data_IF_289647052090
#
_entry.id   IF_289647052090
#
_cell.length_a   1.000
_cell.length_b   1.000
_cell.length_c   1.000
_cell.angle_alpha   90.00
_cell.angle_beta   90.00
_cell.angle_gamma   90.00
#
_symmetry.space_group_name_H-M   'P 1'
#
loop_
_entity.id
_entity.type
_entity.pdbx_description
1 polymer ?
#
# COMPACT_ATOMS: atom_id res chain seq x y z
N UNK A 1 -1.63 12.68 -10.61
CA UNK A 1 -0.32 11.79 -11.32
C UNK A 1 0.90 12.63 -11.92
N UNK A 2 0.50 13.59 -12.82
CA UNK A 2 1.89 13.91 -13.43
C UNK A 2 2.51 14.85 -12.87
N UNK A 3 1.27 15.70 -11.86
CA UNK A 3 2.34 16.86 -10.57
C UNK A 3 3.24 15.62 -9.73
N UNK A 4 2.73 14.66 -9.20
CA UNK A 4 3.71 14.00 -7.90
C UNK A 4 5.11 13.43 -8.74
N UNK A 5 4.57 12.85 -9.62
CA UNK A 5 5.53 12.01 -10.51
C UNK A 5 6.89 13.11 -11.27
N UNK A 6 6.45 14.37 -11.34
CA UNK A 6 7.21 15.27 -12.23
C UNK A 6 8.04 16.25 -10.64
N UNK A 7 7.65 15.57 -9.18
CA UNK A 7 8.45 16.29 -8.31
C UNK A 7 10.27 15.94 -8.48
N UNK A 8 11.10 16.74 -7.98
CA UNK A 8 11.25 17.79 -7.22
C UNK A 8 10.73 19.35 -8.41
N UNK A 9 10.95 18.79 -10.17
CA UNK A 9 10.77 19.49 -11.46
C UNK A 9 9.64 20.51 -11.39
N UNK A 10 8.55 20.09 -10.59
CA UNK A 10 7.43 21.15 -10.97
C UNK A 10 7.44 22.31 -11.00
N UNK A 11 8.14 22.84 -9.84
CA UNK A 11 8.37 24.26 -9.29
C UNK A 11 8.95 25.25 -10.47
N UNK A 12 9.79 24.45 -11.43
CA UNK A 12 10.16 24.86 -12.65
C UNK A 12 9.43 25.24 -13.95
N UNK A 13 8.53 24.37 -14.00
CA UNK A 13 7.74 24.18 -15.18
C UNK A 13 7.19 25.49 -15.77
N UNK A 14 6.96 27.08 -15.22
CA UNK A 14 6.37 27.83 -15.68
C UNK A 14 7.75 28.56 -15.89
N UNK A 15 9.02 28.10 -15.82
CA UNK A 15 10.09 28.96 -16.86
C UNK A 15 10.33 28.22 -18.00
N UNK A 16 10.20 26.83 -17.96
CA UNK A 16 10.64 26.13 -19.16
C UNK A 16 9.27 26.48 -20.19
N UNK A 17 8.36 27.10 -19.57
CA UNK A 17 6.95 27.57 -20.85
C UNK A 17 7.10 28.72 -21.22
N UNK A 18 8.44 29.40 -20.64
CA UNK A 18 8.74 31.18 -21.47
C UNK A 18 9.84 30.85 -22.11
N UNK A 19 10.69 29.88 -22.67
CA UNK A 19 12.42 30.17 -23.32
C UNK A 19 11.41 29.93 -24.55
N UNK A 20 12.09 30.83 -25.65
CA UNK A 20 11.27 30.64 -27.08
C UNK A 20 11.81 30.33 -27.65
N UNK A 21 10.74 29.39 -29.00
CA UNK A 21 11.34 28.84 -29.79
C UNK A 21 12.60 28.73 -30.67
N UNK A 22 13.29 28.29 -31.10
CA UNK A 22 14.13 28.33 -31.77
C UNK A 22 14.01 29.01 -33.66
N UNK A 23 14.30 29.90 -34.09
CA UNK A 23 13.39 30.96 -35.48
C UNK A 23 14.14 29.88 -36.34
N UNK A 24 15.17 29.36 -36.69
CA UNK A 24 15.65 28.50 -37.71
C UNK A 24 15.95 27.27 -37.66
N UNK A 25 15.63 26.43 -38.70
CA UNK A 25 15.41 25.19 -39.17
C UNK A 25 14.58 24.20 -38.19
N UNK A 26 15.26 22.81 -37.94
CA UNK A 26 14.06 22.12 -36.89
C UNK A 26 14.57 22.50 -36.03
N UNK A 27 13.03 22.76 -35.13
CA UNK A 27 12.73 22.77 -33.64
C UNK A 27 11.91 21.91 -33.17
N UNK A 28 13.16 21.37 -32.07
CA UNK A 28 13.43 20.12 -31.23
C UNK A 28 12.07 20.37 -30.22
N UNK A 29 12.33 21.93 -29.45
CA UNK A 29 11.34 21.99 -28.66
C UNK A 29 9.93 21.76 -28.84
N UNK A 30 9.47 22.79 -30.02
CA UNK A 30 8.43 22.75 -30.52
C UNK A 30 7.89 21.14 -30.93
N UNK A 31 8.59 20.34 -31.20
CA UNK A 31 8.03 18.49 -31.01
C UNK A 31 7.72 18.48 -30.02
N UNK A 32 8.63 18.86 -28.72
CA UNK A 32 8.38 18.03 -27.33
C UNK A 32 7.44 18.72 -27.03
N UNK A 33 6.80 19.96 -27.26
CA UNK A 33 5.56 20.43 -26.78
C UNK A 33 4.43 19.71 -27.58
N UNK A 34 4.46 19.56 -28.81
CA UNK A 34 3.37 19.11 -29.65
C UNK A 34 3.22 17.37 -28.58
N UNK A 35 4.27 16.74 -29.03
CA UNK A 35 4.41 15.37 -28.16
C UNK A 35 3.60 15.25 -27.00
N UNK A 36 4.13 16.55 -26.16
CA UNK A 36 3.35 16.64 -24.49
C UNK A 36 1.40 16.93 -24.67
N UNK A 37 1.45 18.08 -25.65
CA UNK A 37 0.02 18.61 -25.55
C UNK A 37 -1.37 17.07 -26.46
N UNK A 38 -0.28 16.66 -27.33
CA UNK A 38 -1.25 15.65 -28.38
C UNK A 38 -1.50 14.49 -27.03
N UNK A 39 -0.65 14.32 -26.55
CA UNK A 39 -0.78 12.60 -25.56
C UNK A 39 -1.85 13.65 -24.31
N UNK A 40 -1.42 14.40 -23.85
CA UNK A 40 -2.23 15.34 -22.77
C UNK A 40 -3.74 15.73 -23.05
N UNK A 41 -3.87 15.78 -24.51
CA UNK A 41 -5.61 16.26 -24.69
C UNK A 41 -6.19 14.97 -25.34
N UNK A 42 -5.46 13.66 -26.41
CA UNK A 42 -6.00 12.97 -26.09
C UNK A 42 -6.30 12.27 -25.15
N UNK A 43 -5.59 12.20 -24.02
CA UNK A 43 -5.87 11.41 -22.48
C UNK A 43 -7.29 12.25 -21.75
N UNK A 44 -6.78 14.13 -21.95
CA UNK A 44 -7.88 14.33 -21.48
C UNK A 44 -9.35 14.13 -21.99
N UNK A 45 -9.78 13.75 -23.28
CA UNK A 45 -11.01 13.94 -23.81
C UNK A 45 -11.28 12.52 -24.12
N UNK A 46 -10.57 10.76 -23.74
CA UNK A 46 -10.96 10.38 -23.13
C UNK A 46 -11.98 9.69 -22.19
N UNK A 47 -12.85 9.02 -22.38
CA UNK A 47 -13.71 8.64 -21.81
C UNK A 47 -13.12 7.54 -20.33
N UNK A 48 -12.27 6.54 -20.84
CA UNK A 48 -11.39 5.07 -20.11
C UNK A 48 -9.81 6.40 -19.87
N UNK A 49 -9.95 6.85 -18.12
CA UNK A 49 -8.60 6.98 -17.88
C UNK A 49 -8.07 6.75 -17.15
N UNK A 50 -6.83 6.30 -17.01
CA UNK A 50 -5.84 5.57 -16.31
C UNK A 50 -4.86 6.27 -16.15
N UNK A 51 -3.84 6.61 -14.77
CA UNK A 51 -3.08 7.62 -14.47
C UNK A 51 -1.88 7.36 -15.20
N UNK A 52 -2.07 5.90 -15.89
CA UNK A 52 -0.31 5.40 -16.05
C UNK A 52 -0.61 5.85 -18.06
N UNK A 53 -1.71 6.32 -18.59
CA UNK A 53 -1.66 6.77 -20.02
C UNK A 53 -0.84 8.09 -20.05
N UNK A 54 -0.40 8.87 -19.10
CA UNK A 54 0.37 9.95 -19.13
C UNK A 54 2.04 9.62 -19.13
N UNK A 55 2.26 8.43 -18.79
CA UNK A 55 3.41 8.23 -18.69
C UNK A 55 4.30 8.36 -19.80
N UNK A 56 3.96 8.08 -20.96
CA UNK A 56 4.69 8.95 -22.39
C UNK A 56 5.10 10.36 -22.76
N UNK A 57 4.03 10.85 -22.07
CA UNK A 57 4.83 12.52 -21.33
C UNK A 57 6.19 13.27 -20.60
N UNK A 58 6.24 12.14 -19.91
CA UNK A 58 7.69 12.26 -19.12
C UNK A 58 8.96 12.61 -19.56
N UNK A 59 9.33 11.89 -20.89
CA UNK A 59 10.70 12.23 -21.11
C UNK A 59 10.68 12.98 -21.90
N UNK A 60 9.01 13.88 -22.63
CA UNK A 60 9.26 15.10 -23.74
C UNK A 60 9.34 16.11 -22.46
N UNK A 61 8.98 16.33 -21.45
CA UNK A 61 8.72 16.98 -20.37
C UNK A 61 10.06 17.05 -19.62
N UNK A 62 10.65 15.93 -19.13
CA UNK A 62 11.93 16.00 -18.45
C UNK A 62 13.19 17.03 -19.38
N UNK A 63 13.21 16.55 -20.89
CA UNK A 63 13.66 17.05 -21.95
C UNK A 63 13.61 18.79 -21.71
N UNK A 64 12.21 19.28 -21.76
CA UNK A 64 11.99 20.94 -21.92
C UNK A 64 12.81 21.11 -20.23
N UNK A 65 12.55 21.00 -19.46
CA UNK A 65 13.00 21.15 -18.10
C UNK A 65 14.43 20.85 -18.22
N UNK A 66 15.19 20.44 -18.50
CA UNK A 66 16.55 19.80 -18.72
C UNK A 66 17.04 21.05 -19.46
N UNK A 67 16.98 21.42 -21.11
CA UNK A 67 17.46 22.94 -21.74
C UNK A 67 17.03 23.89 -20.50
N UNK A 68 15.93 24.48 -20.12
CA UNK A 68 15.39 25.32 -19.25
C UNK A 68 16.29 25.17 -18.03
N UNK A 69 16.47 24.50 -17.33
CA UNK A 69 17.67 24.31 -16.24
C UNK A 69 19.01 24.66 -16.72
N UNK A 70 19.25 24.36 -17.85
CA UNK A 70 20.70 24.99 -18.70
C UNK A 70 20.86 26.09 -19.20
N UNK A 71 19.89 27.07 -19.08
CA UNK A 71 19.55 28.16 -19.36
C UNK A 71 19.60 29.70 -18.35
N UNK A 72 19.22 28.60 -17.21
CA UNK A 72 18.58 29.68 -15.93
C UNK A 72 20.02 30.40 -15.04
N UNK A 73 19.77 31.22 -14.49
CA UNK A 73 20.66 31.44 -13.77
C UNK A 73 20.60 30.66 -12.27
N UNK A 74 21.32 30.71 -11.71
CA UNK A 74 21.75 29.70 -10.73
C UNK A 74 21.12 30.54 -9.39
N UNK A 75 20.82 31.83 -9.61
CA UNK A 75 19.62 32.46 -8.11
C UNK A 75 18.54 31.43 -8.76
N UNK A 76 17.74 31.86 -10.18
CA UNK A 76 16.68 31.39 -10.13
C UNK A 76 16.18 29.62 -10.06
N UNK A 77 17.46 29.03 -10.18
CA UNK A 77 17.67 27.25 -10.20
C UNK A 77 17.66 27.63 -8.59
N UNK A 78 18.18 27.98 -7.51
CA UNK A 78 17.42 27.60 -6.37
C UNK A 78 16.53 28.20 -5.53
N UNK A 79 15.60 29.15 -6.27
CA UNK A 79 15.12 29.58 -5.75
C UNK A 79 13.62 28.83 -5.72
N UNK A 80 13.43 27.85 -7.33
CA UNK A 80 13.07 26.83 -8.05
C UNK A 80 12.56 25.71 -6.65
N UNK A 81 13.69 25.22 -7.11
CA UNK A 81 14.54 24.19 -5.57
C UNK A 81 13.87 24.13 -4.09
N UNK A 82 13.84 25.66 -3.94
CA UNK A 82 13.43 26.11 -2.10
C UNK A 82 11.72 25.90 -2.65
N UNK A 83 11.32 26.37 -3.29
CA UNK A 83 9.71 26.34 -3.59
C UNK A 83 9.53 24.69 -3.48
N UNK A 84 9.95 24.09 -4.51
CA UNK A 84 9.35 22.44 -3.92
C UNK A 84 9.59 22.03 -2.91
N UNK A 85 10.72 22.66 -2.06
CA UNK A 85 11.17 22.02 -0.82
C UNK A 85 10.16 22.62 0.13
N UNK A 86 9.53 23.63 0.10
CA UNK A 86 8.76 24.41 0.74
C UNK A 86 6.95 23.74 0.27
N UNK A 87 6.61 23.28 -0.81
CA UNK A 87 5.47 22.50 -1.16
C UNK A 87 5.49 21.16 -0.60
N UNK A 88 6.86 20.61 -0.38
CA UNK A 88 7.38 19.26 0.30
C UNK A 88 6.25 18.99 1.50
N UNK A 89 7.50 20.28 2.56
CA UNK A 89 6.99 20.41 3.82
C UNK A 89 5.39 20.67 3.85
N UNK A 90 4.97 21.37 3.30
CA UNK A 90 3.67 21.53 3.06
C UNK A 90 2.43 19.99 3.04
N UNK A 91 2.84 19.61 2.41
CA UNK A 91 2.64 18.48 1.86
C UNK A 91 2.96 16.95 2.88
N UNK A 92 3.34 17.57 3.95
CA UNK A 92 3.23 16.88 5.55
C UNK A 92 2.40 16.14 5.84
N UNK A 93 1.62 17.68 6.59
CA UNK A 93 0.45 17.42 7.57
C UNK A 93 -0.09 16.88 6.71
N UNK A 94 -0.24 17.40 5.48
CA UNK A 94 -1.56 16.67 4.99
C UNK A 94 -1.59 15.36 4.28
N UNK A 95 0.11 14.79 4.59
CA UNK A 95 -0.39 13.03 4.31
C UNK A 95 -0.31 12.60 5.32
N UNK A 96 0.00 13.41 6.63
CA UNK A 96 -0.68 13.08 8.37
C UNK A 96 -1.98 13.08 8.78
N UNK A 97 -2.52 13.99 7.90
CA UNK A 97 -4.24 14.14 7.91
C UNK A 97 -4.95 13.35 7.07
N UNK A 98 -4.19 12.44 6.62
CA UNK A 98 -4.90 11.58 5.47
C UNK A 98 -5.83 10.52 5.73
N UNK A 99 -7.13 10.61 5.71
CA UNK A 99 -8.39 9.95 6.62
C UNK A 99 -7.82 8.47 6.18
N UNK A 100 -8.06 7.29 6.76
CA UNK A 100 -7.99 5.67 6.28
C UNK A 100 -9.48 5.73 6.10
N UNK A 101 -9.49 5.26 4.47
CA UNK A 101 -10.53 4.40 4.15
C UNK A 101 -11.26 3.76 5.52
N UNK A 102 -12.84 3.88 5.05
CA UNK A 102 -13.60 2.94 5.73
C UNK A 102 -13.39 1.85 6.18
N UNK A 103 -12.72 0.84 4.60
CA UNK A 103 -13.05 -0.41 4.30
C UNK A 103 -11.29 -1.01 4.48
N UNK A 104 -10.66 0.14 5.32
CA UNK A 104 -9.34 -0.61 5.40
C UNK A 104 -9.12 0.07 6.90
N UNK A 105 -10.47 0.28 7.59
CA UNK A 105 -10.10 0.60 9.10
C UNK A 105 -9.07 -0.83 9.99
N UNK A 106 -9.86 -2.05 9.76
CA UNK A 106 -8.43 -3.20 10.24
C UNK A 106 -7.14 -3.12 9.72
N UNK A 107 -7.23 -2.31 8.60
CA UNK A 107 -4.99 -1.91 8.04
C UNK A 107 -5.00 -0.60 8.83
N UNK A 108 -5.40 -0.03 9.48
CA UNK A 108 -5.40 1.56 10.18
C UNK A 108 -3.97 1.73 10.94
N UNK A 109 -3.07 0.45 11.71
CA UNK A 109 -2.44 1.06 11.87
C UNK A 109 -1.39 0.60 11.53
N UNK A 110 -1.17 0.09 10.24
CA UNK A 110 0.00 -0.56 8.90
C UNK A 110 -0.29 1.43 7.93
N UNK A 111 -1.66 1.96 8.06
CA UNK A 111 -1.30 2.74 7.32
C UNK A 111 -0.74 4.33 7.79
N UNK A 112 -1.01 4.16 9.06
CA UNK A 112 0.02 5.10 9.85
C UNK A 112 0.61 4.85 10.07
N UNK A 113 1.68 3.51 9.73
CA UNK A 113 3.07 3.08 9.85
C UNK A 113 3.70 3.93 8.58
N UNK A 114 2.86 3.34 7.63
CA UNK A 114 3.41 4.19 5.97
C UNK A 114 3.09 5.85 5.94
N UNK A 115 2.33 6.02 6.07
CA UNK A 115 2.17 7.76 6.59
C UNK A 115 3.48 8.53 7.12
N UNK A 116 3.33 7.74 8.72
CA UNK A 116 4.27 8.27 9.20
C UNK A 116 6.38 8.00 8.77
N UNK A 117 6.11 6.59 8.04
CA UNK A 117 7.34 6.68 7.43
C UNK A 117 7.60 7.45 6.08
N UNK A 118 6.43 7.37 5.03
CA UNK A 118 6.22 8.68 4.26
C UNK A 118 6.74 10.57 4.58
N UNK A 119 6.07 10.75 6.15
CA UNK A 119 6.56 12.21 6.79
C UNK A 119 7.62 12.32 7.01
N UNK A 120 8.56 11.18 7.63
CA UNK A 120 10.27 11.20 7.70
C UNK A 120 11.06 11.39 6.34
N UNK A 121 10.78 10.41 5.40
CA UNK A 121 11.57 10.85 4.52
C UNK A 121 10.76 12.14 3.29
N UNK A 122 9.87 12.33 3.70
CA UNK A 122 9.52 13.50 3.07
C UNK A 122 10.27 15.11 3.64
N UNK A 123 10.50 15.01 4.86
CA UNK A 123 11.62 15.54 5.91
C UNK A 123 13.05 15.98 5.42
N UNK A 124 13.29 14.35 5.00
CA UNK A 124 14.76 14.40 4.58
C UNK A 124 14.51 14.92 3.22
N UNK A 125 13.74 14.63 2.51
CA UNK A 125 13.90 14.90 0.92
C UNK A 125 13.55 16.71 0.97
N UNK A 126 12.71 17.14 1.73
CA UNK A 126 12.96 18.45 2.13
C UNK A 126 14.51 18.94 2.76
N UNK A 127 15.05 18.77 3.25
CA UNK A 127 16.37 19.23 4.16
C UNK A 127 17.60 18.92 2.93
N UNK A 128 17.66 18.00 1.90
CA UNK A 128 18.38 17.37 0.81
C UNK A 128 18.09 19.00 -0.68
N UNK A 129 16.75 19.29 -0.45
CA UNK A 129 16.09 19.90 -1.61
C UNK A 129 16.79 21.34 -0.88
N UNK A 130 16.59 21.85 0.04
CA UNK A 130 17.34 23.31 0.75
C UNK A 130 18.99 22.88 0.64
N UNK A 131 19.58 21.91 1.12
CA UNK A 131 21.01 21.76 0.34
C UNK A 131 20.90 22.25 -1.40
N UNK A 132 20.35 21.03 -2.09
CA UNK A 132 20.08 21.38 -3.30
C UNK A 132 20.27 22.55 -3.71
N UNK A 133 19.17 23.68 -2.95
CA UNK A 133 19.24 24.62 -3.49
C UNK A 133 20.01 26.27 -3.12
N UNK A 134 20.50 25.82 -1.75
CA UNK A 134 21.84 26.31 -1.35
C UNK A 134 23.46 26.35 -2.23
N UNK A 135 23.20 24.99 -2.75
CA UNK A 135 24.27 24.55 -3.76
C UNK A 135 24.21 25.07 -5.16
N UNK A 136 22.99 25.46 -5.45
CA UNK A 136 22.74 26.01 -6.83
C UNK A 136 22.45 27.63 -6.52
N UNK A 137 22.52 27.94 -4.97
CA UNK A 137 22.77 29.82 -4.83
C UNK A 137 24.29 29.77 -5.40
N UNK A 138 25.29 29.10 -4.56
CA UNK A 138 26.53 29.41 -4.54
C UNK A 138 27.31 29.16 -5.81
N UNK A 139 26.43 29.06 -6.96
CA UNK A 139 27.10 29.05 -8.41
C UNK A 139 27.26 27.55 -9.13
N UNK A 140 26.97 26.64 -7.72
CA UNK A 140 27.66 24.80 -8.35
C UNK A 140 26.02 24.18 -8.70
N UNK A 141 25.39 24.65 -10.12
CA UNK A 141 24.23 24.04 -10.79
C UNK A 141 24.18 22.99 -10.79
N UNK A 142 25.04 22.31 -11.54
CA UNK A 142 25.23 20.75 -11.58
C UNK A 142 24.94 19.87 -10.71
N UNK A 143 25.89 20.02 -9.07
CA UNK A 143 25.53 19.52 -8.09
C UNK A 143 24.60 20.29 -7.55
N UNK A 144 23.44 21.00 -7.42
CA UNK A 144 22.47 21.63 -7.10
C UNK A 144 21.40 20.53 -7.67
N UNK A 145 21.23 20.44 -9.32
CA UNK A 145 20.43 19.63 -9.84
C UNK A 145 20.96 18.09 -9.54
N UNK A 146 21.57 17.55 -9.17
CA UNK A 146 22.40 16.02 -8.84
C UNK A 146 21.59 15.80 -7.83
N UNK A 147 21.95 16.79 -6.53
CA UNK A 147 21.32 16.39 -4.97
C UNK A 147 19.88 16.54 -5.16
N UNK A 148 18.84 17.47 -5.55
CA UNK A 148 17.77 17.48 -6.47
C UNK A 148 16.93 16.50 -6.77
N UNK A 149 17.79 15.87 -7.88
CA UNK A 149 17.63 14.39 -8.45
C UNK A 149 17.54 13.26 -7.60
N UNK A 150 18.70 13.00 -7.24
CA UNK A 150 18.99 11.76 -6.23
C UNK A 150 17.48 12.08 -4.87
N UNK A 151 17.71 13.50 -4.62
CA UNK A 151 16.30 13.30 -3.53
C UNK A 151 15.30 13.15 -3.81
N UNK A 152 14.53 13.17 -5.10
CA UNK A 152 13.29 13.19 -5.55
C UNK A 152 13.10 11.52 -5.79
N UNK A 153 14.48 10.67 -6.66
CA UNK A 153 14.55 9.53 -6.51
C UNK A 153 14.55 8.47 -5.48
N UNK A 154 14.84 9.30 -4.32
CA UNK A 154 15.22 8.63 -3.21
C UNK A 154 13.65 8.75 -2.19
N UNK A 155 12.88 10.12 -2.55
CA UNK A 155 11.43 9.79 -2.27
C UNK A 155 10.65 8.76 -2.65
N UNK A 156 10.69 8.94 -3.94
CA UNK A 156 10.21 7.82 -4.73
C UNK A 156 10.19 6.61 -4.33
N UNK A 157 11.34 5.97 -4.80
CA UNK A 157 11.65 4.63 -4.03
C UNK A 157 11.87 4.55 -2.25
N UNK A 158 11.96 5.13 -1.54
CA UNK A 158 11.48 4.98 -0.50
C UNK A 158 9.97 5.02 -0.13
N UNK A 159 8.93 5.58 -0.95
CA UNK A 159 7.84 5.35 -0.97
C UNK A 159 6.99 4.44 -1.26
N UNK A 160 7.86 3.49 -2.54
CA UNK A 160 7.13 2.76 -3.09
C UNK A 160 7.66 0.99 -2.15
N UNK A 161 8.92 1.39 -1.29
CA UNK A 161 9.82 0.39 -0.25
C UNK A 161 8.35 0.29 0.85
N UNK A 162 8.07 1.59 1.33
CA UNK A 162 7.32 1.79 2.53
C UNK A 162 6.06 1.09 2.01
N UNK A 163 5.88 1.16 0.59
CA UNK A 163 4.26 0.35 0.22
C UNK A 163 4.11 -0.90 0.48
N UNK A 164 5.16 -1.41 0.68
CA UNK A 164 5.15 -3.08 0.56
C UNK A 164 4.69 -2.91 2.24
N UNK A 165 4.91 -2.84 3.13
CA UNK A 165 3.74 -2.77 3.97
C UNK A 165 2.60 -2.79 4.29
N UNK A 166 1.80 -2.28 2.94
CA UNK A 166 0.67 -2.60 2.72
C UNK A 166 -0.07 -4.35 1.63
N UNK A 167 1.26 -4.75 1.66
CA UNK A 167 1.18 -6.12 0.89
C UNK A 167 0.02 -6.69 1.20
N UNK A 168 -0.12 -7.15 2.56
CA UNK A 168 -1.38 -7.86 3.42
C UNK A 168 -2.69 -7.33 2.79
N UNK A 169 -2.81 -6.48 2.48
CA UNK A 169 -4.11 -5.81 2.18
C UNK A 169 -4.39 -5.64 0.81
N UNK A 170 -3.73 -5.62 0.07
CA UNK A 170 -3.76 -5.63 -1.32
C UNK A 170 -2.99 -7.04 -2.07
N UNK A 171 -2.17 -7.73 -1.59
CA UNK A 171 -1.64 -8.58 -2.71
C UNK A 171 -1.92 -9.90 -2.36
N UNK A 172 -2.17 -11.09 -3.50
CA UNK A 172 -2.93 -12.54 -2.86
C UNK A 172 -1.71 -13.03 -2.41
N UNK A 173 0.04 -12.62 -2.34
CA UNK A 173 0.84 -13.61 -1.40
C UNK A 173 0.32 -13.96 -0.46
N UNK A 174 -0.10 -13.51 0.83
CA UNK A 174 -0.68 -14.12 2.46
C UNK A 174 -1.69 -15.49 1.98
N UNK A 175 -2.54 -14.92 1.03
CA UNK A 175 -3.54 -15.79 1.10
C UNK A 175 -3.31 -17.43 0.22
N UNK A 176 -1.67 -16.86 -0.76
CA UNK A 176 -1.56 -17.81 -1.11
C UNK A 176 -0.81 -19.00 -0.31
N UNK A 177 0.08 -18.13 0.39
CA UNK A 177 0.79 -19.05 1.73
C UNK A 177 -0.16 -19.58 3.00
N UNK A 178 -1.04 -19.19 2.83
CA UNK A 178 -2.18 -20.22 3.63
C UNK A 178 -3.03 -20.61 2.97
N UNK A 179 -2.99 -21.04 1.89
CA UNK A 179 -3.63 -21.48 0.84
C UNK A 179 -2.57 -23.01 0.77
N UNK A 180 -1.21 -22.76 0.34
CA UNK A 180 -0.54 -23.75 -0.13
C UNK A 180 -0.36 -25.38 0.54
N UNK A 181 -0.58 -25.28 2.15
CA UNK A 181 -0.93 -26.83 2.55
C UNK A 181 -1.45 -27.43 2.90
N UNK A 182 -3.00 -26.92 2.15
CA UNK A 182 -4.23 -27.64 2.01
C UNK A 182 -4.26 -27.87 0.51
N UNK A 183 -3.60 -27.32 -0.49
CA UNK A 183 -3.63 -27.47 -2.09
C UNK A 183 -2.77 -28.94 -2.35
N UNK A 184 -4.27 -29.73 -2.83
CA UNK A 184 -3.99 -30.72 -3.71
C UNK A 184 -3.81 -30.73 -4.92
N UNK A 185 -3.18 -31.43 -6.01
CA UNK A 185 -2.53 -31.33 -7.15
C UNK A 185 -4.19 -30.84 -8.07
N UNK A 186 -4.79 -31.61 -7.47
CA UNK A 186 -6.10 -31.23 -8.54
C UNK A 186 -7.66 -30.57 -7.59
N UNK A 187 -7.12 -30.20 -6.79
CA UNK A 187 -8.17 -29.36 -5.23
C UNK A 187 -9.05 -28.08 -5.93
N UNK A 188 -10.31 -28.57 -6.38
CA UNK A 188 -10.84 -27.53 -7.25
C UNK A 188 -11.06 -26.39 -5.70
N UNK A 189 -10.42 -24.60 -6.76
CA UNK A 189 -10.13 -23.63 -5.67
C UNK A 189 -11.70 -22.77 -6.06
N UNK A 190 -11.98 -22.68 -5.63
CA UNK A 190 -13.12 -20.97 -5.74
C UNK A 190 -12.88 -19.98 -5.00
N UNK A 191 -13.37 -18.97 -6.08
CA UNK A 191 -13.54 -17.26 -5.33
C UNK A 191 -14.93 -16.58 -5.80
N UNK A 192 -15.75 -16.89 -4.45
CA UNK A 192 -17.08 -16.47 -4.15
C UNK A 192 -17.43 -15.02 -4.07
N UNK A 193 -17.82 -13.95 -5.19
CA UNK A 193 -18.34 -13.06 -4.42
C UNK A 193 -17.16 -12.06 -4.67
N UNK A 194 -15.27 -12.40 -5.20
CA UNK A 194 -14.26 -11.65 -5.17
C UNK A 194 -13.37 -11.82 -5.98
N UNK A 195 -12.41 -11.31 -6.55
CA UNK A 195 -11.63 -11.58 -7.45
C UNK A 195 -10.05 -11.14 -6.68
N UNK A 196 -9.91 -12.24 -6.08
CA UNK A 196 -7.90 -11.86 -5.79
C UNK A 196 -7.36 -11.57 -6.81
N UNK A 197 -6.98 -10.95 -7.35
CA UNK A 197 -6.21 -10.47 -8.33
C UNK A 197 -4.52 -11.67 -8.33
N UNK A 198 -3.83 -12.15 -9.31
CA UNK A 198 -2.62 -12.81 -8.59
C UNK A 198 -2.92 -13.60 -8.15
N UNK A 199 -4.16 -14.49 -7.21
CA UNK A 199 -4.21 -15.38 -6.70
C UNK A 199 -3.71 -16.90 -7.77
N UNK A 200 -3.96 -16.62 -9.08
CA UNK A 200 -4.01 -18.13 -9.85
C UNK A 200 -2.46 -18.30 -9.55
N UNK A 201 -1.84 -17.06 -10.23
CA UNK A 201 -0.65 -16.80 -10.73
C UNK A 201 0.35 -17.58 -9.43
N UNK A 202 0.10 -17.10 -8.27
CA UNK A 202 1.11 -17.23 -7.10
C UNK A 202 0.61 -18.45 -6.89
N UNK A 203 -0.11 -19.24 -7.49
CA UNK A 203 -0.54 -20.78 -6.59
C UNK A 203 -0.17 -21.79 -8.25
N UNK A 204 0.07 -21.22 -9.44
CA UNK A 204 -0.14 -21.61 -10.03
C UNK A 204 -1.31 -22.99 -10.57
N UNK A 205 -2.44 -22.56 -10.34
CA UNK A 205 -3.61 -22.90 -10.04
C UNK A 205 -4.85 -22.49 -10.76
N UNK A 206 -5.41 -23.06 -11.48
CA UNK A 206 -7.19 -22.48 -11.68
C UNK A 206 -7.67 -22.29 -10.92
N UNK A 207 -8.44 -21.30 -11.16
CA UNK A 207 -9.74 -20.80 -9.96
C UNK A 207 -11.08 -21.06 -10.81
N UNK A 208 -11.93 -21.05 -10.25
CA UNK A 208 -13.43 -21.08 -10.61
C UNK A 208 -14.24 -19.50 -10.18
N UNK A 209 -14.75 -19.00 -10.62
CA UNK A 209 -15.13 -17.70 -10.35
C UNK A 209 -16.61 -17.88 -9.93
N UNK A 210 -17.03 -17.44 -8.58
CA UNK A 210 -18.61 -18.65 -8.62
C UNK A 210 -19.41 -16.84 -7.64
N UNK A 211 -20.70 -16.23 -8.59
CA UNK A 211 -21.47 -15.13 -8.62
C UNK A 211 -21.69 -14.43 -9.46
N UNK A 212 -21.31 -13.04 -9.38
CA UNK A 212 -20.97 -12.21 -10.55
C UNK A 212 -19.61 -11.80 -11.26
N UNK A 213 -19.93 -11.62 -12.41
CA UNK A 213 -18.43 -11.75 -13.32
C UNK A 213 -18.14 -10.45 -12.89
N UNK A 214 -16.32 -10.56 -12.56
CA UNK A 214 -15.92 -8.50 -12.38
C UNK A 214 -16.27 -8.23 -13.93
N UNK A 215 -15.88 -6.82 -14.34
CA UNK A 215 -16.58 -6.26 -15.12
C UNK A 215 -15.63 -6.82 -16.13
N UNK A 216 -14.34 -6.37 -16.07
CA UNK A 216 -13.00 -6.62 -16.58
C UNK A 216 -12.80 -8.00 -17.18
N UNK A 217 -13.30 -9.29 -16.93
CA UNK A 217 -13.44 -10.55 -17.20
C UNK A 217 -15.06 -11.08 -17.82
N UNK A 218 -15.81 -9.73 -17.85
CA UNK A 218 -17.54 -10.55 -17.84
C UNK A 218 -17.06 -11.24 -19.81
N UNK A 219 -16.44 -10.37 -20.43
CA UNK A 219 -16.43 -10.75 -21.84
C UNK A 219 -15.31 -12.41 -22.38
N UNK A 220 -14.26 -12.31 -21.78
CA UNK A 220 -13.20 -13.23 -21.87
C UNK A 220 -14.41 -14.63 -21.26
N UNK A 221 -14.94 -14.67 -20.30
CA UNK A 221 -15.72 -15.34 -19.28
C UNK A 221 -17.00 -16.08 -20.52
N UNK A 222 -17.21 -15.35 -21.45
CA UNK A 222 -18.09 -16.03 -22.26
C UNK A 222 -17.33 -17.01 -23.18
N UNK A 223 -16.40 -16.99 -23.26
CA UNK A 223 -15.07 -17.52 -24.45
C UNK A 223 -14.83 -19.01 -23.40
N UNK A 224 -15.01 -18.83 -21.80
CA UNK A 224 -15.02 -19.84 -21.21
C UNK A 224 -16.00 -20.25 -20.08
N UNK A 225 -17.34 -20.25 -20.83
CA UNK A 225 -17.69 -20.32 -19.24
C UNK A 225 -18.25 -21.43 -17.82
N UNK A 226 -17.07 -22.53 -18.39
CA UNK A 226 -17.09 -23.43 -17.37
C UNK A 226 -16.21 -22.83 -15.91
N UNK A 227 -15.54 -21.53 -16.11
CA UNK A 227 -14.73 -20.86 -15.13
C UNK A 227 -16.03 -19.85 -14.09
N UNK A 228 -17.07 -19.68 -14.84
CA UNK A 228 -18.15 -18.95 -13.96
C UNK A 228 -18.82 -19.83 -13.82
N UNK A 229 -19.35 -19.71 -12.26
CA UNK A 229 -20.18 -20.53 -12.00
C UNK A 229 -21.68 -19.63 -10.63
N UNK A 230 -22.58 -20.39 -10.98
CA UNK A 230 -23.77 -19.46 -9.92
C UNK A 230 -23.31 -19.80 -8.65
N UNK A 231 -23.60 -18.75 -7.76
CA UNK A 231 -23.55 -19.45 -6.53
C UNK A 231 -24.11 -20.94 -6.02
N UNK A 232 -26.06 -21.49 -6.65
CA UNK A 232 -26.28 -22.38 -6.47
C UNK A 232 -25.60 -23.72 -6.76
N UNK A 233 -25.26 -23.87 -7.96
CA UNK A 233 -24.33 -24.78 -8.43
C UNK A 233 -22.92 -25.09 -7.61
N UNK A 234 -22.15 -23.78 -7.10
CA UNK A 234 -21.15 -23.82 -5.84
C UNK A 234 -21.65 -24.32 -4.76
N UNK A 235 -22.64 -24.19 -3.90
CA UNK A 235 -23.01 -24.98 -3.21
C UNK A 235 -23.21 -26.32 -3.30
N UNK A 236 -23.98 -26.62 -4.54
CA UNK A 236 -24.01 -28.21 -4.26
C UNK A 236 -22.78 -29.08 -4.71
N UNK A 237 -21.88 -28.76 -5.48
CA UNK A 237 -21.11 -29.39 -5.77
C UNK A 237 -20.20 -28.95 -4.33
N UNK A 238 -20.28 -27.83 -3.67
CA UNK A 238 -19.08 -28.06 -2.79
C UNK A 238 -19.25 -29.00 -1.60
N UNK A 239 -20.64 -29.86 -1.52
CA UNK A 239 -21.11 -30.86 -0.73
C UNK A 239 -20.15 -31.77 -1.16
N UNK A 240 -20.27 -32.10 -2.49
CA UNK A 240 -20.16 -33.22 -2.99
C UNK A 240 -18.45 -33.53 -3.36
N UNK A 241 -17.57 -32.53 -2.67
CA UNK A 241 -15.81 -32.28 -3.26
C UNK A 241 -15.36 -32.28 -2.19
N UNK A 242 -15.09 -33.43 -1.83
CA UNK A 242 -13.78 -33.14 -0.13
C UNK A 242 -12.33 -32.37 -0.82
N UNK A 243 -12.39 -31.83 0.46
CA UNK A 243 -10.87 -31.05 -0.04
C UNK A 243 -11.15 -30.06 -0.74
N UNK A 244 -12.14 -29.28 -1.30
CA UNK A 244 -12.41 -28.24 -2.11
C UNK A 244 -12.21 -26.90 -0.88
N UNK A 245 -11.84 -25.53 -1.85
CA UNK A 245 -11.14 -24.42 -0.96
C UNK A 245 -11.78 -23.34 -1.89
N UNK A 246 -11.79 -22.28 -0.82
CA UNK A 246 -12.82 -21.22 -1.18
C UNK A 246 -12.42 -20.22 -0.65
N UNK A 247 -11.85 -18.76 -1.38
CA UNK A 247 -12.15 -17.76 -0.89
C UNK A 247 -12.95 -16.74 -0.93
N UNK A 248 -13.48 -16.38 0.24
CA UNK A 248 -14.88 -16.23 0.21
C UNK A 248 -14.99 -14.32 0.76
N UNK A 249 -16.14 -13.51 0.45
CA UNK A 249 -16.43 -12.61 1.43
C UNK A 249 -16.63 -12.50 2.68
N UNK A 250 -16.00 -11.80 3.58
CA UNK A 250 -16.91 -11.71 4.88
C UNK A 250 -18.70 -11.73 4.89
N UNK A 251 -18.89 -11.16 4.27
CA UNK A 251 -20.59 -11.19 4.17
C UNK A 251 -21.06 -12.20 3.75
N UNK A 252 -20.64 -12.71 2.56
CA UNK A 252 -21.01 -14.28 1.99
C UNK A 252 -20.91 -14.95 2.77
N UNK A 253 -19.64 -15.49 3.98
CA UNK A 253 -19.29 -16.28 4.06
C UNK A 253 -20.01 -16.92 5.09
N UNK A 254 -20.91 -15.26 5.97
CA UNK A 254 -21.60 -15.02 7.11
C UNK A 254 -23.22 -16.14 6.24
N UNK A 255 -23.65 -15.38 5.11
CA UNK A 255 -24.60 -15.82 5.09
C UNK A 255 -25.02 -17.06 4.17
N UNK A 256 -23.87 -18.25 3.96
CA UNK A 256 -23.38 -19.38 3.42
C UNK A 256 -23.25 -20.32 4.70
N UNK A 257 -22.55 -19.91 6.04
CA UNK A 257 -22.73 -20.77 7.38
C UNK A 257 -24.40 -20.11 7.64
N UNK A 258 -25.07 -20.01 7.70
CA UNK A 258 -26.29 -19.30 7.71
C UNK A 258 -27.25 -20.15 7.04
N UNK A 259 -26.98 -20.73 5.91
CA UNK A 259 -27.59 -21.65 5.35
C UNK A 259 -27.33 -23.40 5.52
N UNK A 260 -26.69 -23.47 5.98
CA UNK A 260 -26.00 -24.89 6.86
C UNK A 260 -24.67 -25.35 5.51
N UNK A 261 -24.34 -24.29 5.22
CA UNK A 261 -23.03 -24.70 4.65
C UNK A 261 -21.93 -25.32 5.26
N UNK A 262 -21.33 -26.84 5.08
CA UNK A 262 -20.37 -26.65 6.15
C UNK A 262 -19.13 -26.25 5.19
N UNK A 263 -18.54 -25.20 6.70
CA UNK A 263 -17.29 -24.70 6.29
C UNK A 263 -16.08 -24.75 7.02
N UNK A 264 -15.12 -25.43 6.97
CA UNK A 264 -14.03 -25.06 7.84
C UNK A 264 -13.20 -23.75 7.54
N UNK A 265 -13.00 -23.07 8.74
CA UNK A 265 -12.15 -21.65 8.01
C UNK A 265 -10.67 -21.96 8.44
N UNK A 266 -9.68 -22.16 7.19
CA UNK A 266 -8.11 -22.08 7.31
C UNK A 266 -7.82 -20.80 7.97
N UNK A 267 -7.60 -19.46 7.30
CA UNK A 267 -7.53 -18.52 7.40
C UNK A 267 -8.58 -17.23 7.32
N UNK A 268 -8.16 -15.85 7.64
CA UNK A 268 -9.33 -15.12 7.38
C UNK A 268 -8.52 -14.01 7.78
N UNK A 269 -8.97 -12.82 6.65
CA UNK A 269 -8.55 -11.18 6.76
C UNK A 269 -9.73 -10.33 7.11
N UNK A 270 -9.64 -9.42 6.60
CA UNK A 270 -10.61 -7.96 7.04
C UNK A 270 -11.48 -8.03 5.51
N UNK A 271 -10.74 -8.15 4.28
CA UNK A 271 -11.58 -8.81 3.13
C UNK A 271 -11.51 -9.79 2.95
N UNK A 272 -11.31 -11.13 3.63
CA UNK A 272 -11.41 -12.38 2.25
C UNK A 272 -11.63 -13.54 4.09
N UNK A 273 -12.62 -14.60 3.42
CA UNK A 273 -12.07 -15.89 4.75
C UNK A 273 -11.87 -16.67 3.75
N UNK A 274 -10.55 -17.33 3.84
CA UNK A 274 -10.61 -18.65 3.50
C UNK A 274 -10.84 -20.06 3.75
N UNK A 275 -12.11 -20.51 3.64
CA UNK A 275 -12.25 -21.71 3.84
C UNK A 275 -11.81 -23.08 3.12
N UNK A 276 -12.43 -24.28 4.09
CA UNK A 276 -11.85 -25.41 3.11
C UNK A 276 -13.36 -26.31 3.50
N UNK A 277 -13.72 -27.47 2.69
CA UNK A 277 -14.62 -28.05 3.30
C UNK A 277 -14.04 -29.33 3.82
N UNK A 278 -15.16 -29.48 5.33
CA UNK A 278 -14.38 -30.80 6.04
C UNK A 278 -14.74 -31.75 5.36
N UNK A 279 -13.42 -32.66 5.99
CA UNK A 279 -13.87 -34.30 5.39
C UNK A 279 -15.13 -34.93 5.90
N UNK A 280 -15.73 -35.88 5.24
CA UNK A 280 -17.05 -36.46 5.51
C UNK A 280 -17.16 -36.76 7.12
N UNK A 281 -16.02 -37.56 7.78
CA UNK A 281 -16.01 -38.18 8.75
C UNK A 281 -16.05 -37.13 10.47
N UNK A 282 -15.92 -35.83 9.78
CA UNK A 282 -16.09 -34.88 10.88
C UNK A 282 -17.55 -34.47 11.01
N UNK A 283 -18.29 -34.25 10.40
CA UNK A 283 -19.95 -34.62 10.61
C UNK A 283 -20.24 -35.23 11.84
N UNK A 284 -20.02 -36.60 11.92
CA UNK A 284 -20.44 -37.39 12.57
C UNK A 284 -19.98 -37.44 14.34
N UNK A 285 -19.00 -36.75 14.58
CA UNK A 285 -18.53 -36.18 15.92
C UNK A 285 -19.10 -34.71 16.14
N UNK A 286 -18.82 -34.19 15.45
CA UNK A 286 -19.70 -32.47 15.64
C UNK A 286 -21.24 -32.27 15.73
N UNK A 287 -21.74 -33.30 15.58
CA UNK A 287 -23.03 -33.57 15.50
C UNK A 287 -23.26 -34.53 17.27
N UNK A 288 -22.51 -35.53 17.53
CA UNK A 288 -22.30 -35.62 18.60
C UNK A 288 -21.95 -34.97 19.99
N UNK A 289 -21.02 -33.80 19.61
CA UNK A 289 -20.82 -32.96 20.70
C UNK A 289 -22.13 -31.74 21.13
N UNK A 290 -23.17 -31.67 20.45
CA UNK A 290 -23.77 -30.41 21.07
C UNK A 290 -23.89 -30.40 22.58
N UNK A 291 -22.95 -30.71 23.20
CA UNK A 291 -23.73 -30.36 24.64
C UNK A 291 -23.20 -28.85 25.13
N UNK A 292 -24.49 -28.37 25.40
CA UNK A 292 -24.47 -27.08 26.25
C UNK A 292 -23.83 -26.37 27.26
N UNK A 293 -22.40 -26.70 26.95
CA UNK A 293 -21.66 -25.61 28.14
C UNK A 293 -20.95 -24.75 27.21
N UNK A 294 -21.36 -23.39 27.15
CA UNK A 294 -20.31 -22.48 27.24
C UNK A 294 -18.70 -22.58 27.54
N UNK A 295 -17.88 -22.11 26.58
CA UNK A 295 -16.72 -22.19 26.80
C UNK A 295 -16.05 -20.86 27.71
N UNK A 296 -15.24 -21.21 28.79
CA UNK A 296 -14.87 -19.98 29.35
C UNK A 296 -13.67 -19.50 28.61
N UNK A 297 -14.03 -18.14 28.72
CA UNK A 297 -13.48 -17.06 27.82
C UNK A 297 -12.27 -17.03 29.17
N UNK A 298 -11.08 -17.17 27.83
CA UNK A 298 -9.80 -17.36 28.16
C UNK A 298 -8.73 -15.67 27.24
N UNK A 299 -8.94 -14.87 27.72
CA UNK A 299 -8.07 -14.10 26.83
C UNK A 299 -6.64 -13.93 27.66
N UNK A 300 -5.70 -14.69 27.12
CA UNK A 300 -4.14 -14.52 27.21
C UNK A 300 -3.67 -13.71 25.69
N UNK A 301 -3.50 -12.69 25.38
CA UNK A 301 -2.72 -11.66 24.46
C UNK A 301 -1.36 -11.88 25.02
N UNK A 302 -0.78 -12.94 24.13
CA UNK A 302 0.92 -13.07 24.26
C UNK A 302 1.40 -11.21 23.72
N UNK A 303 1.60 -10.81 24.54
CA UNK A 303 2.66 -10.11 23.90
C UNK A 303 4.16 -10.53 23.26
N UNK A 304 5.04 -10.22 22.22
CA UNK A 304 5.65 -10.50 21.39
C UNK A 304 6.92 -10.04 22.13
N UNK A 305 8.05 -10.93 22.67
CA UNK A 305 9.26 -10.55 23.57
C UNK A 305 10.22 -10.34 22.18
N UNK A 306 10.48 -8.84 22.90
CA UNK A 306 11.81 -8.42 21.80
C UNK A 306 13.14 -9.14 22.23
N UNK A 307 14.21 -9.64 21.35
CA UNK A 307 15.25 -10.53 21.58
C UNK A 307 15.96 -9.86 20.86
N UNK A 308 16.71 -9.20 22.42
CA UNK A 308 17.96 -8.42 21.81
C UNK A 308 19.27 -9.15 22.06
N UNK A 309 19.98 -9.65 21.18
CA UNK A 309 21.27 -10.33 21.82
C UNK A 309 23.01 -9.75 20.42
N UNK A 310 23.11 -8.58 21.40
CA UNK A 310 24.46 -8.40 20.61
C UNK A 310 25.22 -7.45 21.87
N UNK A 311 26.05 -8.07 22.41
CA UNK A 311 27.29 -6.98 23.56
C UNK A 311 28.39 -6.27 22.92
N UNK A 312 29.31 -5.55 23.84
CA UNK A 312 29.59 -5.07 25.09
C UNK A 312 30.53 -3.65 25.04
N UNK A 313 30.99 -3.10 26.07
CA UNK A 313 31.61 -3.46 27.40
C UNK A 313 31.51 -2.16 27.98
N UNK A 314 31.33 -1.90 29.58
CA UNK A 314 32.03 -1.60 30.28
C UNK A 314 31.72 -0.90 31.62
N UNK A 315 32.11 -1.47 32.77
CA UNK A 315 32.56 -0.45 34.56
C UNK A 315 31.56 0.10 35.49
N UNK A 316 31.58 -0.24 36.29
CA UNK A 316 31.55 0.30 37.46
C UNK A 316 30.18 0.30 38.28
N UNK A 317 30.33 -0.33 39.61
CA UNK A 317 30.02 -0.06 41.05
C UNK A 317 28.65 0.13 41.29
N UNK A 318 28.28 -0.45 42.51
CA UNK A 318 28.57 -1.31 43.73
C UNK A 318 27.26 -1.75 44.39
N UNK A 319 27.66 -2.86 45.19
CA UNK A 319 27.05 -3.26 46.41
C UNK A 319 25.72 -2.06 47.00
N UNK A 320 25.32 -2.63 48.05
CA UNK A 320 24.35 -3.42 49.38
C UNK A 320 22.71 -3.41 49.45
N UNK A 321 22.01 -3.94 50.07
CA UNK A 321 20.29 -3.71 50.37
C UNK A 321 20.32 -3.32 51.49
N UNK A 322 18.94 -3.07 51.81
CA UNK A 322 17.72 -3.51 53.25
C UNK A 322 16.39 -2.91 53.06
N UNK A 323 15.87 -3.76 52.81
CA UNK A 323 14.21 -4.61 53.38
C UNK A 323 13.34 -2.89 54.15
N UNK A 324 12.57 -3.27 55.19
CA UNK A 324 11.21 -2.69 54.40
C UNK A 324 10.44 -1.82 55.87
N UNK A 325 9.42 -1.19 55.36
CA UNK A 325 7.82 -1.05 56.15
C UNK A 325 7.81 0.38 56.89
N UNK A 326 6.78 1.22 56.83
CA UNK A 326 5.63 1.37 57.57
C UNK A 326 4.81 2.64 56.70
N UNK A 327 3.81 3.07 56.82
CA UNK A 327 3.24 4.11 56.75
C UNK A 327 2.45 4.85 58.18
N UNK A 328 1.64 5.49 58.33
CA UNK A 328 0.92 6.36 57.14
C UNK A 328 1.26 8.03 57.65
N UNK A 329 0.38 9.46 57.08
CA UNK A 329 0.31 10.43 57.84
C UNK A 329 -0.62 11.20 57.05
N UNK A 330 -2.04 11.33 57.39
CA UNK A 330 -2.71 12.37 56.73
C UNK A 330 -2.40 13.55 57.35
N UNK A 331 -3.02 14.91 57.01
CA UNK A 331 -3.60 16.16 57.69
C UNK A 331 -3.53 16.98 56.87
N UNK A 332 -4.29 18.09 56.76
CA UNK A 332 -4.69 19.22 56.53
C UNK A 332 -4.20 20.39 57.22
N UNK A 333 -4.11 21.37 56.16
CA UNK A 333 -4.29 23.25 56.57
C UNK A 333 -3.96 23.95 55.65
N UNK A 334 -4.56 24.46 54.91
CA UNK A 334 -5.23 26.21 54.77
C UNK A 334 -4.47 26.76 55.41
N UNK A 335 -4.21 27.95 54.10
CA UNK A 335 -4.53 29.16 55.59
C UNK A 335 -3.19 30.41 54.92
N UNK A 336 -3.30 31.16 53.62
CA UNK A 336 -3.15 32.52 53.52
C UNK A 336 -1.65 33.35 53.24
N UNK A 337 -1.19 33.98 52.61
CA UNK A 337 0.26 34.63 52.19
C UNK A 337 -0.13 35.05 51.25
#
# INVERSE_FOLDING_TARGET
>A
MLVIGMFPWLALLPVALRVPPRQTGFDARKLLWIWVLMIFVFFSVSHSKLPLYLLPVFPAVALLIGDAIARMRACALGIGIAIAAALLLIAIPLALLWHVPSDLLAWAAVFHGYTRHLAWVMTLVALALAVAAWLAWRGRKLAGVGVAAFAGLGLMQAALIGFQALAPAYSAAPLSAAMRPWLKPDAPIYMVDTLQRGLPFYLRHQVTLVGEAPYDLRDGLRWQPQLLWSLAAFQHAWRAQPDALAVITPLRFAALLMRGLPMRVIASSPRWVLVRRPPVAADAHAQASVDNRAPPFATSVACPHVSLSAAPPSTATACLPVSPSQPPAASSNTGGG
#
